data_IF_001026045447
#
_entry.id   IF_001026045447
#
_cell.length_a   1.000
_cell.length_b   1.000
_cell.length_c   1.000
_cell.angle_alpha   90.00
_cell.angle_beta   90.00
_cell.angle_gamma   90.00
#
_symmetry.space_group_name_H-M   'P 1'
#
loop_
_entity.id
_entity.type
_entity.pdbx_description
1 polymer ?
#
# COMPACT_ATOMS: atom_id res chain seq x y z
N UNK A 1 -11.03 10.32 23.20
CA UNK A 1 -10.30 10.31 21.97
C UNK A 1 -9.73 11.80 21.33
N UNK A 2 -8.73 12.06 21.18
CA UNK A 2 -8.10 13.09 20.63
C UNK A 2 -8.34 13.19 18.67
N UNK A 3 -8.45 11.79 18.30
CA UNK A 3 -8.39 11.74 16.73
C UNK A 3 -9.48 11.11 16.54
N UNK A 4 -10.39 11.24 15.43
CA UNK A 4 -11.20 10.89 15.05
C UNK A 4 -11.70 9.76 13.30
N UNK A 5 -10.64 10.58 13.03
CA UNK A 5 -10.24 9.43 11.75
C UNK A 5 -8.60 9.59 11.23
N UNK A 6 -8.34 8.59 11.38
CA UNK A 6 -6.36 8.15 10.99
C UNK A 6 -6.66 8.13 9.41
N UNK A 7 -5.87 8.36 8.55
CA UNK A 7 -5.07 7.92 7.11
C UNK A 7 -4.35 7.16 7.14
N UNK A 8 -4.35 5.51 6.72
CA UNK A 8 -2.83 4.66 6.95
C UNK A 8 -3.35 3.98 5.96
N UNK A 9 -1.84 3.18 5.53
CA UNK A 9 -2.22 1.98 4.59
C UNK A 9 -2.94 1.20 5.69
N UNK A 10 -3.08 -0.43 4.60
CA UNK A 10 -4.02 -1.52 5.28
C UNK A 10 -3.05 -2.21 6.72
N UNK A 11 -1.31 -2.38 6.60
CA UNK A 11 -0.84 -2.67 7.18
C UNK A 11 -1.31 -2.45 8.67
N UNK A 12 -1.57 -0.90 8.53
CA UNK A 12 -2.07 -0.14 9.99
C UNK A 12 -3.03 -1.16 10.72
N UNK A 13 -3.64 -2.11 10.28
CA UNK A 13 -5.27 -2.50 10.52
C UNK A 13 -4.31 -3.95 12.04
N UNK A 14 -2.96 -4.25 11.18
CA UNK A 14 -2.13 -5.50 12.63
C UNK A 14 -1.95 -5.15 13.80
N UNK A 15 -2.26 -3.69 14.43
CA UNK A 15 -1.98 -2.90 15.56
C UNK A 15 -3.77 -2.03 15.96
N UNK A 16 -3.68 -1.51 14.70
CA UNK A 16 -5.01 -0.64 15.32
C UNK A 16 -6.74 -1.42 16.03
N UNK A 17 -6.27 -2.82 15.18
CA UNK A 17 -7.54 -3.41 15.83
C UNK A 17 -7.70 -3.54 17.36
N UNK A 18 -6.45 -3.40 17.79
CA UNK A 18 -6.34 -3.41 19.97
C UNK A 18 -6.69 -1.98 20.41
N UNK A 19 -7.18 -1.00 19.50
CA UNK A 19 -7.16 0.37 20.17
C UNK A 19 -9.17 0.07 20.54
N UNK A 20 -9.16 0.46 21.65
CA UNK A 20 -10.72 0.23 22.78
C UNK A 20 -11.48 1.74 22.06
N UNK A 21 -12.01 1.20 20.86
CA UNK A 21 -13.39 1.94 20.57
C UNK A 21 -13.94 1.11 19.57
N UNK A 22 -15.03 1.45 19.19
CA UNK A 22 -15.69 1.19 17.59
C UNK A 22 -15.16 1.22 16.20
N UNK A 23 -14.11 0.39 15.76
CA UNK A 23 -13.73 1.18 14.25
C UNK A 23 -14.20 0.78 13.33
N UNK A 24 -14.26 1.41 12.35
CA UNK A 24 -14.77 1.26 10.75
C UNK A 24 -13.58 1.47 10.15
N UNK A 25 -13.69 1.18 8.60
CA UNK A 25 -12.84 1.83 7.21
C UNK A 25 -13.79 1.81 6.39
N UNK A 26 -13.49 3.02 5.64
CA UNK A 26 -13.84 3.75 4.69
C UNK A 26 -13.06 3.80 3.43
N UNK A 27 -13.26 4.43 2.03
CA UNK A 27 -12.50 5.07 1.75
C UNK A 27 -12.26 6.60 1.51
N UNK A 28 -11.07 6.65 0.94
CA UNK A 28 -10.38 8.00 1.22
C UNK A 28 -11.77 9.55 1.16
N UNK A 29 -11.88 10.20 1.38
CA UNK A 29 -12.46 11.23 0.66
C UNK A 29 -11.92 11.81 -0.72
N UNK A 30 -13.61 11.22 -1.64
CA UNK A 30 -12.94 12.12 -2.40
C UNK A 30 -12.81 13.50 -2.93
N UNK A 31 -11.38 14.11 -3.76
CA UNK A 31 -11.67 14.91 -4.24
C UNK A 31 -12.45 15.24 -5.98
N UNK A 32 -11.68 15.20 -7.11
CA UNK A 32 -12.54 15.48 -8.49
C UNK A 32 -12.70 13.73 -8.47
N UNK A 33 -11.44 13.06 -8.08
CA UNK A 33 -11.99 11.30 -8.39
C UNK A 33 -11.45 10.70 -7.08
N UNK A 34 -11.71 9.34 -7.27
CA UNK A 34 -11.38 8.86 -5.90
C UNK A 34 -10.41 7.94 -6.82
N UNK A 35 -9.11 7.97 -6.09
CA UNK A 35 -7.95 7.00 -5.97
C UNK A 35 -7.64 6.84 -4.73
N UNK A 36 -7.23 5.34 -5.23
CA UNK A 36 -6.16 4.51 -3.76
C UNK A 36 -4.68 4.39 -4.17
N UNK A 37 -3.85 4.38 -3.39
CA UNK A 37 -2.47 4.12 -4.14
C UNK A 37 -2.44 2.17 -3.53
N UNK A 38 -1.95 1.97 -4.39
CA UNK A 38 -1.83 0.17 -4.61
C UNK A 38 0.04 -0.13 -4.78
N UNK A 39 0.21 -1.00 -3.52
CA UNK A 39 1.61 -1.34 -3.23
C UNK A 39 1.45 -2.75 -3.05
N UNK A 40 2.60 -3.73 -3.79
CA UNK A 40 2.32 -4.73 -3.11
C UNK A 40 3.96 -5.18 -1.96
N UNK A 41 3.55 -6.26 -1.22
CA UNK A 41 4.79 -6.34 -0.66
C UNK A 41 5.45 -7.70 -1.69
N UNK A 42 6.53 -7.94 -1.46
CA UNK A 42 7.27 -8.75 -2.41
C UNK A 42 8.74 -9.92 -2.02
N UNK A 43 8.42 -10.81 -2.02
CA UNK A 43 9.96 -11.45 -1.72
C UNK A 43 10.52 -12.06 -3.30
N UNK A 44 12.04 -11.77 -2.98
CA UNK A 44 13.05 -11.66 -3.65
C UNK A 44 13.56 -12.39 -3.96
N UNK A 45 14.53 -13.95 -4.56
CA UNK A 45 15.65 -14.12 -4.44
C UNK A 45 17.02 -13.56 -5.19
N UNK A 46 18.13 -13.26 -4.53
CA UNK A 46 18.59 -12.77 -4.99
C UNK A 46 19.53 -13.66 -6.20
N UNK A 47 19.98 -12.72 -7.43
CA UNK A 47 20.29 -13.31 -8.46
C UNK A 47 21.62 -14.70 -8.29
N UNK A 48 22.64 -13.69 -7.56
CA UNK A 48 23.85 -14.38 -7.65
C UNK A 48 23.84 -15.15 -6.47
N UNK A 49 22.65 -15.90 -6.10
CA UNK A 49 22.65 -17.11 -4.70
C UNK A 49 23.61 -18.34 -5.36
N UNK A 50 23.91 -18.88 -4.76
CA UNK A 50 24.70 -20.61 -5.46
C UNK A 50 23.65 -21.53 -5.25
N UNK A 51 22.22 -21.04 -4.13
CA UNK A 51 20.95 -22.16 -4.22
C UNK A 51 20.05 -21.58 -5.25
N UNK A 52 20.06 -21.74 -6.49
CA UNK A 52 18.81 -20.76 -7.41
C UNK A 52 17.40 -21.95 -7.28
N UNK A 53 17.61 -22.95 -7.26
CA UNK A 53 16.74 -23.80 -7.03
C UNK A 53 15.74 -23.73 -5.42
N UNK A 54 16.47 -24.07 -4.71
CA UNK A 54 16.19 -23.79 -3.29
C UNK A 54 15.44 -22.61 -2.87
N UNK A 55 16.28 -21.40 -3.25
CA UNK A 55 15.37 -20.07 -3.30
C UNK A 55 14.12 -19.94 -4.05
N UNK A 56 13.91 -20.89 -5.36
CA UNK A 56 12.86 -20.53 -6.07
C UNK A 56 11.88 -21.28 -5.55
N UNK A 57 11.63 -22.61 -4.59
CA UNK A 57 11.11 -23.42 -3.80
C UNK A 57 10.59 -22.66 -2.80
N UNK A 58 11.25 -21.92 -1.95
CA UNK A 58 11.47 -21.01 -1.19
C UNK A 58 10.51 -19.84 -1.34
N UNK A 59 10.48 -19.32 -2.54
CA UNK A 59 9.92 -17.52 -3.05
C UNK A 59 8.08 -18.36 -3.70
N UNK A 60 8.49 -19.55 -4.51
CA UNK A 60 6.94 -19.95 -4.60
C UNK A 60 6.27 -20.70 -3.28
N UNK A 61 6.66 -21.28 -2.65
CA UNK A 61 5.54 -20.94 -0.72
C UNK A 61 5.76 -19.95 -0.43
N UNK A 62 6.34 -18.92 -0.72
CA UNK A 62 5.58 -17.55 -0.08
C UNK A 62 4.73 -16.87 -0.83
N UNK A 63 4.48 -16.95 -1.90
CA UNK A 63 3.44 -17.01 -2.96
C UNK A 63 2.38 -17.31 -2.80
N UNK A 64 2.17 -18.57 -1.96
CA UNK A 64 1.12 -19.17 -2.12
C UNK A 64 0.06 -18.99 -0.92
N UNK A 65 -1.55 -19.06 -1.26
CA UNK A 65 -2.07 -18.53 -0.44
C UNK A 65 -2.52 -19.27 1.14
N UNK A 66 -1.78 -20.19 1.49
CA UNK A 66 -1.57 -20.63 2.64
C UNK A 66 -0.79 -19.99 3.33
N UNK A 67 0.48 -19.39 2.89
CA UNK A 67 1.30 -18.25 3.80
C UNK A 67 0.82 -16.95 3.95
N UNK A 68 0.12 -16.53 2.31
CA UNK A 68 -0.23 -15.45 2.54
C UNK A 68 -1.85 -14.71 3.62
N UNK A 69 -2.67 -15.39 3.36
CA UNK A 69 -3.66 -15.70 4.81
C UNK A 69 -3.77 -15.63 6.30
N UNK A 70 -2.30 -16.20 6.59
CA UNK A 70 -1.96 -15.78 7.91
C UNK A 70 -1.81 -14.55 7.95
N UNK A 71 -1.13 -13.49 7.42
CA UNK A 71 -1.03 -12.35 7.40
C UNK A 71 -2.29 -11.58 7.04
N UNK A 72 -3.35 -11.91 6.01
CA UNK A 72 -4.20 -11.33 6.33
C UNK A 72 -5.30 -11.65 7.55
N UNK A 73 -5.41 -12.70 8.49
CA UNK A 73 -6.17 -13.15 9.33
C UNK A 73 -5.93 -11.96 10.24
N UNK A 74 -4.37 -11.52 10.69
CA UNK A 74 -3.93 -10.75 11.48
C UNK A 74 -4.23 -9.36 10.84
N UNK A 75 -4.77 -8.70 9.93
CA UNK A 75 -4.83 -7.35 9.61
C UNK A 75 -3.62 -6.49 9.03
N UNK A 76 -2.32 -7.48 8.60
CA UNK A 76 -1.21 -6.90 7.80
C UNK A 76 -1.28 -6.52 6.54
N UNK A 77 -2.05 -7.95 5.59
CA UNK A 77 -2.03 -7.46 3.97
C UNK A 77 -3.55 -7.90 3.93
N UNK A 78 -2.92 -7.65 2.50
CA UNK A 78 -4.18 -7.66 1.76
C UNK A 78 -4.08 -9.01 0.59
N UNK A 79 -5.20 -9.31 -0.07
CA UNK A 79 -4.52 -11.05 -0.66
C UNK A 79 -4.19 -10.08 -2.00
N UNK A 80 -3.41 -11.44 -2.26
CA UNK A 80 -2.73 -10.63 -3.63
C UNK A 80 -2.60 -11.52 -4.81
N UNK A 81 -3.86 -12.35 -4.56
CA UNK A 81 -4.18 -13.32 -5.17
C UNK A 81 -6.29 -13.14 -5.54
N UNK A 82 -6.90 -13.10 -6.59
CA UNK A 82 -8.24 -12.75 -7.07
C UNK A 82 -9.11 -13.37 -6.47
N UNK A 83 -8.42 -14.71 -6.49
CA UNK A 83 -9.37 -15.99 -5.63
C UNK A 83 -9.53 -15.49 -4.47
N UNK A 84 -8.90 -15.09 -3.25
CA UNK A 84 -8.86 -14.45 -2.26
C UNK A 84 -9.81 -13.35 -1.90
N UNK A 85 -10.03 -12.32 -3.12
CA UNK A 85 -10.83 -11.47 -2.72
C UNK A 85 -12.63 -11.94 -3.62
N UNK A 86 -12.73 -12.46 -3.60
CA UNK A 86 -14.22 -13.49 -3.87
C UNK A 86 -15.04 -13.46 -2.60
N UNK A 87 -16.22 -13.59 -2.20
CA UNK A 87 -16.82 -13.86 -1.50
C UNK A 87 -16.72 -15.02 -0.52
N UNK A 88 -16.41 -16.56 -1.22
CA UNK A 88 -15.67 -17.55 -0.58
C UNK A 88 -14.29 -17.04 0.27
N UNK A 89 -13.54 -16.59 -0.53
CA UNK A 89 -11.87 -16.17 -0.64
C UNK A 89 -12.12 -15.40 0.68
N UNK A 90 -12.69 -14.18 0.53
CA UNK A 90 -12.73 -12.98 2.02
C UNK A 90 -13.15 -14.18 3.31
N UNK A 91 -14.08 -14.78 3.04
CA UNK A 91 -14.36 -15.80 4.47
C UNK A 91 -13.36 -16.83 4.79
N UNK A 92 -12.12 -17.00 3.85
CA UNK A 92 -10.77 -17.95 4.58
C UNK A 92 -10.25 -16.82 5.56
N UNK A 93 -10.43 -15.73 5.16
CA UNK A 93 -9.01 -14.64 5.94
C UNK A 93 -9.61 -13.52 6.86
N UNK A 94 -10.46 -12.96 6.30
CA UNK A 94 -11.36 -11.58 7.10
C UNK A 94 -12.14 -12.09 8.96
N UNK A 95 -11.68 -11.66 9.75
CA UNK A 95 -11.32 -12.47 11.14
C UNK A 95 -11.80 -11.23 11.97
N UNK A 96 -12.95 -11.83 12.67
CA UNK A 96 -13.95 -11.02 13.37
C UNK A 96 -12.54 -10.22 14.95
N UNK A 97 -13.14 -9.05 15.18
CA UNK A 97 -12.23 -8.51 15.85
C UNK A 97 -10.75 -8.40 15.40
N UNK A 98 -10.73 -8.05 14.50
CA UNK A 98 -9.65 -7.93 13.48
C UNK A 98 -10.00 -6.78 12.53
N UNK A 99 -10.57 -7.32 11.83
CA UNK A 99 -11.28 -6.47 10.57
C UNK A 99 -12.69 -5.79 10.63
N UNK A 100 -12.68 -4.51 10.83
CA UNK A 100 -13.64 -3.63 11.39
C UNK A 100 -14.70 -3.91 10.12
N UNK A 101 -15.69 -2.92 10.02
CA UNK A 101 -16.81 -2.79 8.92
C UNK A 101 -16.48 -1.98 7.87
N UNK A 102 -16.87 -2.67 7.11
CA UNK A 102 -16.28 -1.49 5.40
C UNK A 102 -15.15 -2.22 4.98
N UNK A 103 -14.26 -3.00 5.39
CA UNK A 103 -12.64 -3.45 5.35
C UNK A 103 -12.96 -4.35 4.34
N UNK A 104 -14.04 -5.37 4.24
CA UNK A 104 -14.03 -5.95 2.80
C UNK A 104 -13.88 -5.24 1.74
N UNK A 105 -14.77 -3.93 1.64
CA UNK A 105 -14.85 -3.02 0.72
C UNK A 105 -13.00 -2.59 0.01
N UNK A 106 -12.45 -2.85 0.97
CA UNK A 106 -10.65 -2.40 0.36
C UNK A 106 -10.77 -3.48 -0.58
N UNK A 107 -10.54 -4.94 -0.38
CA UNK A 107 -10.44 -5.57 -1.34
C UNK A 107 -11.20 -5.85 -2.73
N UNK A 108 -12.38 -5.29 -2.60
CA UNK A 108 -13.79 -5.84 -3.13
C UNK A 108 -13.84 -4.47 -4.21
N UNK A 109 -14.12 -3.27 -4.05
CA UNK A 109 -14.39 -2.28 -4.32
C UNK A 109 -13.35 -1.01 -4.58
N UNK A 110 -12.72 -1.03 -3.59
CA UNK A 110 -11.66 0.25 -3.42
C UNK A 110 -10.51 -0.11 -4.49
N UNK A 111 -9.39 -0.97 -3.88
CA UNK A 111 -8.24 -1.55 -5.06
C UNK A 111 -8.35 -1.73 -6.14
N UNK A 112 -9.34 -2.82 -6.54
CA UNK A 112 -9.90 -3.20 -7.45
C UNK A 112 -10.12 -2.14 -8.86
N UNK A 113 -11.40 -1.28 -8.59
CA UNK A 113 -11.76 -0.34 -9.22
C UNK A 113 -10.75 1.10 -9.17
N UNK A 114 -10.91 1.36 -8.20
CA UNK A 114 -10.23 2.97 -8.00
C UNK A 114 -8.14 2.65 -7.52
N UNK A 115 -7.85 1.21 -7.80
CA UNK A 115 -6.31 1.51 -7.48
C UNK A 115 -5.45 1.70 -8.76
N UNK A 116 -4.47 2.69 -7.99
CA UNK A 116 -3.12 3.00 -9.06
C UNK A 116 -1.96 2.56 -8.33
N UNK A 117 -1.49 1.89 -9.30
CA UNK A 117 -0.54 1.27 -9.70
C UNK A 117 1.12 2.03 -8.58
N UNK A 118 2.14 2.13 -7.81
CA UNK A 118 3.10 3.00 -7.72
C UNK A 118 3.87 2.42 -8.60
N UNK A 119 4.49 2.97 -9.58
CA UNK A 119 5.85 2.28 -10.40
C UNK A 119 6.81 2.85 -9.46
N UNK A 120 7.78 2.09 -8.86
CA UNK A 120 9.17 2.55 -8.32
C UNK A 120 9.99 2.07 -9.17
N UNK A 121 10.36 2.90 -10.07
CA UNK A 121 11.51 2.42 -11.20
C UNK A 121 13.37 2.80 -10.40
N UNK A 122 14.39 2.62 -11.31
CA UNK A 122 15.55 2.91 -10.71
C UNK A 122 15.30 4.27 -10.63
N UNK A 123 16.23 4.88 -9.33
CA UNK A 123 15.99 6.49 -9.28
C UNK A 123 15.09 6.89 -8.25
N UNK A 124 13.54 6.11 -8.37
CA UNK A 124 12.44 6.45 -7.47
C UNK A 124 12.78 6.99 -6.29
N UNK A 125 14.08 6.35 -5.50
CA UNK A 125 13.96 6.96 -4.11
C UNK A 125 14.59 8.24 -3.98
N UNK A 126 15.87 8.35 -5.27
CA UNK A 126 16.35 9.87 -5.47
C UNK A 126 15.12 10.65 -5.65
N UNK A 127 14.67 10.66 -6.87
CA UNK A 127 13.32 11.28 -6.98
C UNK A 127 12.49 11.84 -6.19
N UNK A 128 11.83 10.81 -5.58
CA UNK A 128 11.12 11.12 -4.77
C UNK A 128 11.81 11.96 -3.22
N UNK A 129 12.98 11.84 -2.92
CA UNK A 129 13.69 12.48 -1.78
C UNK A 129 14.23 14.21 -2.37
N UNK A 130 13.73 14.36 -3.67
CA UNK A 130 13.30 15.86 -4.41
C UNK A 130 11.78 16.19 -4.05
N UNK A 131 11.11 15.42 -4.66
CA UNK A 131 9.33 15.67 -4.69
C UNK A 131 9.16 15.92 -3.16
N UNK A 132 9.37 15.25 -2.23
CA UNK A 132 8.74 14.96 -0.26
C UNK A 132 8.92 16.04 -0.06
N UNK A 133 10.17 16.99 0.03
CA UNK A 133 10.65 18.53 0.84
C UNK A 133 10.16 19.55 -0.08
N UNK A 134 9.74 19.27 -1.43
CA UNK A 134 8.80 20.29 -1.81
C UNK A 134 7.17 20.02 -1.81
N UNK A 135 6.84 19.33 -1.83
CA UNK A 135 5.26 19.08 -1.07
C UNK A 135 5.31 19.28 0.44
N UNK A 136 6.30 19.34 1.25
CA UNK A 136 6.72 19.75 2.93
C UNK A 136 6.15 21.52 2.63
N UNK A 137 6.96 22.21 1.66
CA UNK A 137 7.10 23.70 1.49
C UNK A 137 5.47 23.86 1.43
N UNK A 138 4.67 23.15 0.21
CA UNK A 138 3.40 23.67 -0.05
C UNK A 138 2.67 23.41 1.42
N UNK A 139 2.52 21.95 1.99
CA UNK A 139 1.46 21.89 2.90
C UNK A 139 1.83 22.70 4.03
N UNK A 140 2.96 23.59 4.45
CA UNK A 140 2.90 24.62 5.59
C UNK A 140 2.79 25.70 5.19
N UNK A 141 2.07 25.83 3.80
CA UNK A 141 1.63 27.25 3.58
C UNK A 141 2.84 28.06 2.80
N UNK A 142 4.52 27.58 2.87
CA UNK A 142 5.37 28.48 2.40
C UNK A 142 6.06 28.81 1.10
N UNK A 143 5.19 27.98 -0.37
CA UNK A 143 5.35 27.93 -1.21
C UNK A 143 3.67 27.45 -1.79
N UNK A 144 3.37 28.16 -3.09
CA UNK A 144 2.50 27.64 -3.91
C UNK A 144 3.03 26.41 -4.59
N UNK A 145 1.97 25.63 -4.56
CA UNK A 145 1.83 24.06 -5.70
C UNK A 145 3.32 23.88 -7.30
N UNK A 146 2.28 25.36 -7.64
CA UNK A 146 3.29 25.69 -8.62
C UNK A 146 4.68 26.43 -8.43
N UNK A 147 4.58 26.96 -7.92
CA UNK A 147 6.60 27.01 -7.33
C UNK A 147 7.25 26.14 -7.14
N UNK A 148 6.67 25.12 -6.18
CA UNK A 148 7.56 24.31 -5.51
C UNK A 148 8.01 23.06 -6.45
N UNK A 149 6.58 22.95 -7.54
CA UNK A 149 6.67 21.87 -8.31
C UNK A 149 7.65 22.27 -9.77
N UNK A 150 7.83 23.70 -10.02
CA UNK A 150 8.43 23.54 -10.98
C UNK A 150 9.94 23.81 -10.62
N UNK A 151 10.65 24.04 -10.15
CA UNK A 151 11.91 23.48 -9.69
C UNK A 151 12.26 21.55 -9.40
N UNK A 152 11.24 21.38 -8.55
CA UNK A 152 11.30 19.97 -8.37
C UNK A 152 11.24 18.92 -9.37
N UNK A 153 10.08 19.41 -10.25
CA UNK A 153 9.83 17.85 -11.01
C UNK A 153 10.68 17.83 -11.98
N UNK A 154 11.21 18.99 -12.95
CA UNK A 154 12.70 18.65 -13.90
C UNK A 154 13.94 18.05 -13.23
N UNK A 155 13.82 18.33 -11.81
CA UNK A 155 15.41 17.61 -11.27
C UNK A 155 14.74 16.15 -11.18
N UNK A 156 13.81 15.82 -10.64
CA UNK A 156 12.84 14.27 -10.45
C UNK A 156 12.90 13.73 -11.75
N UNK A 157 12.32 14.39 -12.63
CA UNK A 157 12.66 13.59 -14.05
C UNK A 157 13.76 13.17 -14.85
N UNK A 158 14.88 14.38 -14.35
CA UNK A 158 16.30 13.89 -15.04
C UNK A 158 16.81 12.74 -14.36
N UNK A 159 16.47 12.31 -13.11
CA UNK A 159 16.74 11.46 -12.32
C UNK A 159 16.21 9.85 -13.30
N UNK A 160 14.93 10.10 -12.43
CA UNK A 160 14.41 8.88 -13.65
C UNK A 160 14.46 8.49 -14.91
N UNK A 161 15.16 9.20 -15.89
CA UNK A 161 15.32 9.38 -17.56
C UNK A 161 17.08 8.49 -17.45
N UNK A 162 17.62 9.19 -16.55
CA UNK A 162 18.89 8.52 -16.90
C UNK A 162 19.79 7.78 -15.74
N UNK A 163 18.52 7.10 -14.64
CA UNK A 163 18.64 5.37 -14.22
C UNK A 163 18.49 4.19 -14.71
#
# INVERSE_FOLDING_TARGET
GKLAMAIDGSWALAWMHKINATLGTAALPGLKHPATNMQAHLHSALAATEHPEEAWRWVRFLATPFYQTQFCKIGLWLPSQTALMTDDGLNTWITEGVHPEGYRQIATDFVTRFGHVLYQPVGWNEASGIITPAMDAVWIGDQTAEEAMAAAVPQANEILTNS
#
